data_IF_275500586942
#
_entry.id   IF_275500586942
#
_cell.length_a   1.000
_cell.length_b   1.000
_cell.length_c   1.000
_cell.angle_alpha   90.00
_cell.angle_beta   90.00
_cell.angle_gamma   90.00
#
_symmetry.space_group_name_H-M   'P 1'
#
loop_
_entity.id
_entity.type
_entity.pdbx_description
1 polymer ?
#
# COMPACT_ATOMS: atom_id res chain seq x y z
N UNK A 1 8.94 8.08 -0.15
CA UNK A 1 10.25 6.87 0.56
C UNK A 1 9.21 5.21 -0.68
N UNK A 2 10.49 4.57 -0.65
CA UNK A 2 9.63 3.39 -1.42
C UNK A 2 9.92 2.27 -0.63
N UNK A 3 8.68 1.53 -0.63
CA UNK A 3 8.64 0.35 0.27
C UNK A 3 8.66 -1.06 -0.45
N UNK A 4 9.31 -2.20 -0.16
CA UNK A 4 9.05 -3.45 -1.23
C UNK A 4 7.49 -4.05 -0.02
N UNK A 5 6.16 -3.96 -0.86
CA UNK A 5 5.15 -4.79 -0.40
C UNK A 5 4.42 -6.00 -0.77
N UNK A 6 3.93 -6.88 -0.01
CA UNK A 6 3.35 -7.63 -0.97
C UNK A 6 1.52 -7.26 -0.52
N UNK A 7 1.31 -6.96 -1.49
CA UNK A 7 -0.63 -6.96 -1.64
C UNK A 7 -1.28 -8.48 -1.06
N UNK A 8 -1.82 -8.15 -0.04
CA UNK A 8 -2.09 -9.67 1.06
C UNK A 8 -4.20 -9.76 0.46
N UNK A 9 -4.48 -8.10 0.46
CA UNK A 9 -6.26 -8.31 0.18
C UNK A 9 -6.53 -7.28 -0.51
N UNK A 10 -7.93 -6.80 -0.98
CA UNK A 10 -8.57 -5.89 -1.23
C UNK A 10 -8.63 -4.83 0.14
N UNK A 11 -8.23 -3.48 -0.79
CA UNK A 11 -9.30 -2.22 0.14
C UNK A 11 -10.28 -1.92 0.28
N UNK A 12 -10.70 -0.90 0.63
CA UNK A 12 -11.79 -0.43 1.11
C UNK A 12 -12.80 0.00 -0.38
N UNK A 13 -11.94 0.40 -1.14
CA UNK A 13 -12.47 0.99 -2.87
C UNK A 13 -11.96 -0.15 -4.03
N UNK A 14 -12.29 -0.53 -4.89
CA UNK A 14 -12.41 -1.76 -5.73
C UNK A 14 -11.05 -1.79 -5.74
N UNK A 15 -10.04 -0.18 -6.50
CA UNK A 15 -8.85 -0.09 -6.33
C UNK A 15 -7.52 -0.41 -6.43
N UNK A 16 -7.84 -0.67 -4.46
CA UNK A 16 -7.06 -0.69 -3.62
C UNK A 16 -6.84 -1.77 -2.98
N UNK A 17 -4.84 -2.03 -2.89
CA UNK A 17 -4.81 -3.32 -2.46
C UNK A 17 -4.71 -2.76 -0.06
N UNK A 18 -4.44 -3.96 0.14
CA UNK A 18 -3.72 -3.62 1.20
C UNK A 18 -2.62 -4.42 1.56
N UNK A 19 -1.25 -4.44 1.88
CA UNK A 19 -0.44 -4.99 2.97
C UNK A 19 -0.16 -4.64 4.35
N UNK A 20 0.76 -4.87 4.76
CA UNK A 20 1.48 -4.63 5.90
C UNK A 20 3.50 -5.30 6.15
N UNK A 21 3.60 -4.06 6.51
CA UNK A 21 4.79 -4.18 6.99
C UNK A 21 5.69 -4.87 8.29
N UNK A 22 6.69 -5.49 8.40
CA UNK A 22 6.75 -5.87 9.49
C UNK A 22 6.66 -5.52 10.72
N UNK A 23 6.37 -4.68 11.30
CA UNK A 23 5.92 -3.92 12.51
C UNK A 23 4.24 -4.18 12.52
N UNK A 24 3.53 -4.49 11.57
CA UNK A 24 2.05 -4.88 11.91
C UNK A 24 1.32 -3.22 10.91
N UNK A 25 1.97 -2.30 10.29
CA UNK A 25 1.70 -1.10 10.15
C UNK A 25 0.96 -1.25 9.07
N UNK A 26 -0.51 -0.80 8.67
CA UNK A 26 -1.51 -1.28 7.45
C UNK A 26 -0.58 -0.23 6.38
N UNK A 27 -0.66 -0.65 4.95
CA UNK A 27 -0.25 0.15 4.20
C UNK A 27 -1.46 -0.53 3.35
N UNK A 28 -2.03 1.04 2.84
CA UNK A 28 -3.18 1.32 1.67
C UNK A 28 -2.42 1.18 0.31
N UNK A 29 -2.59 0.74 -0.25
CA UNK A 29 -1.45 0.48 -1.99
C UNK A 29 -3.36 1.00 -2.97
N UNK A 30 -2.94 2.24 -3.36
CA UNK A 30 -4.27 2.27 -4.48
C UNK A 30 -3.39 1.86 -5.72
N UNK A 31 -4.24 1.28 -6.37
CA UNK A 31 -4.36 0.62 -7.63
C UNK A 31 -3.62 -0.79 -7.30
N UNK A 32 -3.64 -1.08 -6.22
CA UNK A 32 -3.00 -2.28 -5.71
C UNK A 32 -3.52 -3.45 -5.63
N UNK A 33 -4.99 -3.07 -6.22
CA UNK A 33 -5.94 -5.07 -6.05
C UNK A 33 -5.29 -5.61 -7.52
N UNK A 34 -5.21 -5.13 -8.56
CA UNK A 34 -4.67 -5.76 -9.77
C UNK A 34 -3.24 -6.42 -9.36
N UNK A 35 -2.33 -6.22 -8.16
CA UNK A 35 -1.39 -6.39 -7.88
C UNK A 35 -1.77 -7.61 -6.72
N UNK A 36 -2.96 -8.02 -6.44
CA UNK A 36 -2.46 -9.04 -5.18
C UNK A 36 -1.82 -10.25 -5.36
N UNK A 37 -1.61 -10.84 -4.15
CA UNK A 37 -0.51 -11.78 -3.93
C UNK A 37 0.80 -11.35 -4.64
N UNK A 38 0.67 -10.20 -5.22
CA UNK A 38 2.31 -10.21 -5.44
C UNK A 38 3.17 -9.45 -4.37
N UNK A 39 4.23 -9.43 -4.87
CA UNK A 39 5.36 -8.36 -4.00
C UNK A 39 5.54 -7.30 -4.76
N UNK A 40 5.67 -6.15 -4.68
CA UNK A 40 6.39 -5.35 -5.52
C UNK A 40 6.78 -4.19 -4.71
N UNK A 41 7.65 -3.25 -5.30
CA UNK A 41 7.50 -1.75 -4.76
C UNK A 41 6.52 -0.90 -5.04
N UNK A 42 6.38 0.22 -3.84
CA UNK A 42 5.35 1.26 -3.63
C UNK A 42 6.16 2.24 -3.25
N UNK A 43 5.37 3.43 -3.55
CA UNK A 43 6.03 4.66 -3.19
C UNK A 43 5.13 5.12 -2.29
N UNK A 44 5.38 5.64 -1.16
CA UNK A 44 4.44 6.06 -0.11
C UNK A 44 4.30 7.52 -0.52
N UNK A 45 2.74 8.20 -0.56
CA UNK A 45 2.11 9.31 -1.27
C UNK A 45 1.84 9.92 -0.09
N UNK A 46 1.03 9.21 1.07
CA UNK A 46 1.09 10.00 2.50
C UNK A 46 1.03 9.31 3.39
N UNK A 47 0.89 9.62 4.76
CA UNK A 47 0.74 8.85 6.33
C UNK A 47 -0.26 9.73 7.11
N UNK A 48 -1.23 8.76 7.66
CA UNK A 48 -1.82 9.45 9.00
C UNK A 48 -1.92 8.53 10.07
N UNK A 49 -1.58 9.34 10.54
CA UNK A 49 -1.54 9.34 12.53
C UNK A 49 -2.99 9.25 13.09
N UNK A 50 -3.59 7.96 13.56
CA UNK A 50 -4.91 7.48 14.39
C UNK A 50 -4.74 6.96 15.61
N UNK A 51 -5.77 7.42 16.53
CA UNK A 51 -6.12 6.86 17.58
C UNK A 51 -5.66 5.24 17.74
N UNK A 52 -5.29 4.96 16.69
CA UNK A 52 -5.21 3.33 16.29
C UNK A 52 -4.21 2.48 15.73
N UNK A 53 -3.31 4.13 15.89
CA UNK A 53 -1.51 3.60 15.05
C UNK A 53 -1.65 4.08 13.39
N UNK A 54 -0.29 4.28 12.89
CA UNK A 54 -0.37 4.75 11.69
C UNK A 54 -0.80 4.24 10.70
N UNK A 55 -1.55 4.93 9.66
CA UNK A 55 -1.80 4.02 8.24
C UNK A 55 -1.09 5.08 7.30
N UNK A 56 -0.48 4.01 6.40
CA UNK A 56 0.35 4.52 5.21
C UNK A 56 -0.48 4.15 3.56
N UNK A 57 -0.46 4.86 3.28
CA UNK A 57 -0.73 4.90 1.78
C UNK A 57 0.47 5.19 0.96
N UNK A 58 -0.28 4.30 -0.27
CA UNK A 58 1.16 4.30 -1.39
C UNK A 58 0.62 4.11 -2.40
N UNK A 59 1.27 4.28 -3.50
CA UNK A 59 1.15 3.40 -5.23
C UNK A 59 2.21 2.97 -5.50
N UNK A 60 1.64 1.56 -6.30
CA UNK A 60 2.72 0.82 -7.23
C UNK A 60 3.64 2.28 -8.24
N UNK A 61 5.12 1.36 -7.32
CA UNK A 61 6.13 2.50 -8.11
C UNK A 61 5.94 2.19 -9.83
N UNK A 62 5.42 1.13 -10.21
CA UNK A 62 5.30 1.17 -11.73
C UNK A 62 3.93 2.13 -11.71
N UNK A 63 3.40 2.74 -11.63
CA UNK A 63 2.05 3.74 -11.99
C UNK A 63 2.39 4.88 -11.86
N UNK A 64 3.87 5.60 -11.28
CA UNK A 64 4.54 6.48 -11.41
C UNK A 64 5.77 6.57 -12.61
N UNK A 65 4.72 6.32 -13.85
CA UNK A 65 5.93 6.55 -14.90
C UNK A 65 6.16 8.61 -15.11
N UNK A 66 7.38 8.77 -15.03
CA UNK A 66 7.71 10.00 -15.48
C UNK A 66 7.84 10.18 -17.21
#
# INVERSE_FOLDING_TARGET
DILELKILKGGKEPTQGVGYLDDGTMVVVEEGYKHMGVELPVIVTSALQTSAGRMIFARPKASVTV
#
